data_IF_158969334053
#
_entry.id   IF_158969334053
#
_cell.length_a   1.000
_cell.length_b   1.000
_cell.length_c   1.000
_cell.angle_alpha   90.00
_cell.angle_beta   90.00
_cell.angle_gamma   90.00
#
_symmetry.space_group_name_H-M   'P 1'
#
loop_
_entity.id
_entity.type
_entity.pdbx_description
1 polymer ?
#
# COMPACT_ATOMS: atom_id res chain seq x y z
N UNK A 1 0.35 13.40 3.15
CA UNK A 1 -0.79 13.64 1.93
C UNK A 1 -1.66 12.59 2.47
N UNK A 2 -3.00 12.56 2.71
CA UNK A 2 -4.16 11.59 3.53
C UNK A 2 -4.72 11.61 2.31
N UNK A 3 -5.40 10.36 2.00
CA UNK A 3 -6.53 10.06 1.19
C UNK A 3 -7.76 9.99 1.83
N UNK A 4 -8.56 10.81 1.49
CA UNK A 4 -9.86 11.15 1.89
C UNK A 4 -10.52 9.11 2.14
N UNK A 5 -11.46 9.41 3.39
CA UNK A 5 -11.41 7.82 3.86
C UNK A 5 -12.85 7.66 2.86
N UNK A 6 -13.36 7.94 2.19
CA UNK A 6 -14.29 7.99 0.81
C UNK A 6 -13.28 7.20 -0.35
N UNK A 7 -12.63 7.76 -0.29
CA UNK A 7 -11.35 7.66 -1.85
C UNK A 7 -10.91 5.60 -1.39
N UNK A 8 -10.61 5.89 -0.04
CA UNK A 8 -9.98 4.83 0.24
C UNK A 8 -10.78 3.74 0.21
N UNK A 9 -12.14 3.54 0.88
CA UNK A 9 -12.77 2.55 1.01
C UNK A 9 -13.50 2.06 -0.30
N UNK A 10 -13.36 3.07 -1.39
CA UNK A 10 -13.73 2.80 -2.71
C UNK A 10 -12.62 1.81 -3.25
N UNK A 11 -11.22 2.12 -3.15
CA UNK A 11 -10.21 1.79 -3.24
C UNK A 11 -10.15 -0.01 -2.83
N UNK A 12 -10.47 -0.03 -1.87
CA UNK A 12 -10.18 -1.26 -1.00
C UNK A 12 -11.64 -2.25 -1.66
N UNK A 13 -12.76 -1.84 -1.60
CA UNK A 13 -13.66 -2.71 -2.63
C UNK A 13 -13.39 -2.74 -4.10
N UNK A 14 -12.30 -1.88 -4.78
CA UNK A 14 -11.81 -2.22 -6.04
C UNK A 14 -10.96 -3.37 -5.90
N UNK A 15 -9.71 -3.35 -4.89
CA UNK A 15 -9.02 -4.52 -4.45
C UNK A 15 -9.44 -5.83 -4.25
N UNK A 16 -10.69 -5.65 -3.46
CA UNK A 16 -10.73 -7.16 -3.80
C UNK A 16 -11.32 -7.83 -4.90
N UNK A 17 -11.63 -6.78 -5.50
CA UNK A 17 -12.26 -7.83 -7.07
C UNK A 17 -11.13 -7.67 -8.01
N UNK A 18 -10.03 -7.27 -7.83
CA UNK A 18 -9.14 -7.58 -8.70
C UNK A 18 -8.42 -8.51 -8.96
N UNK A 19 -7.79 -9.17 -9.87
CA UNK A 19 -7.82 -10.54 -10.64
C UNK A 19 -6.91 -10.49 -11.41
N UNK A 20 -5.93 -9.17 -11.67
CA UNK A 20 -4.38 -9.01 -11.90
C UNK A 20 -3.51 -9.13 -11.18
N UNK A 21 -2.28 -9.27 -11.90
CA UNK A 21 -1.05 -9.56 -10.41
C UNK A 21 -0.78 -8.02 -9.94
N UNK A 22 -1.12 -8.48 -8.56
CA UNK A 22 -0.64 -7.25 -7.65
C UNK A 22 1.23 -6.83 -7.29
N UNK A 23 1.70 -6.36 -6.85
CA UNK A 23 3.06 -6.15 -6.09
C UNK A 23 2.84 -4.65 -4.95
N UNK A 24 3.49 -5.45 -3.47
CA UNK A 24 3.34 -4.39 -2.54
C UNK A 24 4.75 -3.66 -2.78
N UNK A 25 4.96 -2.41 -2.75
CA UNK A 25 6.00 -1.82 -3.15
C UNK A 25 6.48 -0.71 -1.26
N UNK A 26 7.24 -1.65 -1.19
CA UNK A 26 7.79 -0.84 0.70
C UNK A 26 9.02 0.40 0.22
N UNK A 27 8.52 1.48 1.25
CA UNK A 27 10.00 2.27 1.13
C UNK A 27 9.74 2.68 2.58
N UNK A 28 11.10 2.98 2.71
CA UNK A 28 11.21 3.30 4.10
C UNK A 28 12.30 4.92 4.58
N UNK A 29 12.07 6.11 4.74
CA UNK A 29 12.85 6.94 5.04
C UNK A 29 12.59 7.76 6.06
N UNK A 30 14.06 8.74 6.33
CA UNK A 30 13.78 9.53 7.10
C UNK A 30 13.39 10.92 7.19
N UNK A 31 12.38 11.38 7.51
CA UNK A 31 12.03 13.04 7.37
C UNK A 31 13.03 14.12 7.86
N UNK A 32 12.95 14.80 7.28
CA UNK A 32 14.00 15.95 7.90
C UNK A 32 13.94 16.53 9.69
N UNK A 33 12.68 15.82 10.06
CA UNK A 33 12.92 16.34 11.26
C UNK A 33 12.90 15.26 12.22
N UNK A 34 13.77 14.05 11.84
CA UNK A 34 14.06 12.61 12.12
C UNK A 34 13.28 11.45 12.48
N UNK A 35 11.64 11.89 11.88
CA UNK A 35 10.87 11.04 12.25
C UNK A 35 11.09 9.89 10.91
N UNK A 36 10.87 8.88 11.41
CA UNK A 36 11.06 7.22 10.06
C UNK A 36 9.85 7.14 9.86
N UNK A 37 9.27 6.91 8.52
CA UNK A 37 8.34 7.03 7.77
C UNK A 37 8.23 5.81 6.68
N UNK A 38 7.79 4.53 6.80
CA UNK A 38 7.40 3.82 5.81
C UNK A 38 5.91 4.02 5.35
N UNK A 39 6.53 4.57 3.72
CA UNK A 39 5.48 4.44 2.62
C UNK A 39 5.34 3.22 2.19
N UNK A 40 3.85 2.84 1.93
CA UNK A 40 3.07 1.70 1.16
C UNK A 40 2.47 2.10 -0.56
N UNK A 41 2.58 1.46 -1.34
CA UNK A 41 2.28 1.67 -2.88
C UNK A 41 1.29 0.40 -2.87
N UNK A 42 0.54 0.37 -3.73
CA UNK A 42 0.30 -1.17 -4.47
C UNK A 42 0.35 -0.48 -5.95
N UNK A 43 1.30 -1.82 -6.54
CA UNK A 43 1.28 -2.06 -7.94
C UNK A 43 0.25 -2.88 -8.58
N UNK A 44 -0.56 -2.75 -9.37
CA UNK A 44 -1.74 -3.71 -9.79
C UNK A 44 -1.27 -3.61 -11.42
N UNK A 45 -1.88 -4.74 -12.31
CA UNK A 45 -1.77 -4.82 -13.52
C UNK A 45 -3.28 -4.89 -13.62
N UNK A 46 -4.04 -3.59 -14.40
CA UNK A 46 -5.23 -3.50 -15.00
C UNK A 46 -5.48 -3.32 -16.42
N UNK A 47 -6.75 -3.94 -16.73
CA UNK A 47 -7.13 -4.07 -18.00
C UNK A 47 -7.74 -2.86 -18.94
N UNK A 48 -6.41 -2.22 -19.91
CA UNK A 48 -7.11 -1.16 -20.24
C UNK A 48 -8.52 -1.10 -21.33
N UNK A 49 -8.34 0.02 -22.15
CA UNK A 49 -9.71 0.02 -22.47
C UNK A 49 -9.46 -0.40 -24.27
N UNK A 50 -8.02 -0.19 -24.73
CA UNK A 50 -7.70 -1.04 -25.74
C UNK A 50 -6.89 -2.17 -25.30
N UNK A 51 -6.83 -2.90 -26.17
CA UNK A 51 -6.06 -4.46 -25.87
C UNK A 51 -4.34 -4.27 -25.81
N UNK A 52 -4.60 -4.51 -23.87
CA UNK A 52 -3.71 -4.28 -23.54
C UNK A 52 -3.98 -4.19 -21.84
N UNK A 53 -2.55 -4.29 -21.44
CA UNK A 53 -2.24 -3.95 -19.56
C UNK A 53 -1.65 -2.26 -19.28
N UNK A 54 -2.46 -1.75 -18.39
CA UNK A 54 -1.38 -0.87 -17.71
C UNK A 54 -0.87 -1.35 -16.26
N UNK A 55 -0.23 -0.70 -15.75
CA UNK A 55 0.68 -1.06 -14.43
C UNK A 55 0.26 0.27 -13.77
N UNK A 56 -0.80 0.27 -13.16
CA UNK A 56 -1.31 1.19 -11.86
C UNK A 56 -0.19 1.29 -10.77
N UNK A 57 0.12 2.20 -10.09
CA UNK A 57 0.96 2.50 -8.68
C UNK A 57 -0.29 3.66 -7.86
N UNK A 58 -0.77 3.13 -6.76
CA UNK A 58 -1.47 3.80 -5.81
C UNK A 58 -1.29 3.65 -4.50
N UNK A 59 -1.02 4.48 -3.86
CA UNK A 59 -0.16 5.28 -2.36
C UNK A 59 -1.36 4.60 -1.38
N UNK A 60 -1.02 3.55 -0.70
CA UNK A 60 -1.98 3.02 0.25
C UNK A 60 -1.63 3.99 1.48
N UNK A 61 -0.62 3.84 2.06
CA UNK A 61 -0.42 4.42 3.61
C UNK A 61 1.04 5.15 3.85
N UNK A 62 0.80 5.72 4.94
CA UNK A 62 2.46 6.71 5.28
C UNK A 62 2.33 6.50 7.00
N UNK A 63 2.93 5.60 7.42
CA UNK A 63 3.03 5.16 8.65
C UNK A 63 4.12 5.67 9.44
N UNK A 64 4.16 6.59 10.47
CA UNK A 64 5.43 7.21 11.14
C UNK A 64 6.01 5.62 12.20
N UNK A 65 7.08 5.25 12.01
CA UNK A 65 7.59 4.40 12.26
C UNK A 65 8.31 5.02 13.83
N UNK A 66 7.70 4.30 15.07
CA UNK A 66 8.35 4.18 16.79
C UNK A 66 9.01 3.98 17.50
N UNK A 67 9.51 3.05 16.33
CA UNK A 67 10.15 2.12 17.29
C UNK A 67 11.07 1.62 16.74
N UNK A 68 12.25 0.66 17.00
CA UNK A 68 13.28 0.13 16.75
C UNK A 68 13.06 -0.27 15.33
N UNK A 69 13.46 -0.15 14.26
CA UNK A 69 13.51 -1.03 12.92
C UNK A 69 13.58 -2.15 12.49
N UNK A 70 13.19 -3.23 13.94
CA UNK A 70 13.66 -4.57 13.89
C UNK A 70 12.79 -5.28 12.44
N UNK A 71 13.11 -6.14 11.93
CA UNK A 71 12.19 -7.28 10.52
C UNK A 71 11.28 -7.69 11.16
N UNK A 72 10.74 -7.93 12.96
CA UNK A 72 9.77 -8.17 13.12
C UNK A 72 8.94 -6.94 13.56
N UNK A 73 9.24 -5.57 13.49
CA UNK A 73 8.16 -4.82 13.70
C UNK A 73 7.63 -4.36 12.32
N UNK A 74 8.50 -4.02 11.58
CA UNK A 74 8.51 -3.99 9.87
C UNK A 74 7.31 -4.94 9.37
N UNK A 75 7.70 -6.15 9.82
CA UNK A 75 6.30 -7.36 9.30
C UNK A 75 5.11 -7.63 9.34
N UNK A 76 5.03 -6.71 10.69
CA UNK A 76 4.12 -7.02 11.77
C UNK A 76 3.51 -5.26 11.10
N UNK A 77 3.85 -4.13 11.08
CA UNK A 77 3.45 -3.09 10.31
C UNK A 77 2.94 -3.57 9.18
N UNK A 78 3.15 -3.91 8.00
CA UNK A 78 2.90 -4.11 6.62
C UNK A 78 1.66 -5.49 6.62
N UNK A 79 1.58 -6.31 7.82
CA UNK A 79 0.57 -7.04 8.42
C UNK A 79 -1.02 -5.73 8.29
N UNK A 80 -0.32 -4.97 9.11
CA UNK A 80 -1.74 -4.17 9.52
C UNK A 80 -2.31 -3.50 8.43
N UNK A 81 -1.17 -3.41 7.54
CA UNK A 81 -1.55 -2.62 6.31
C UNK A 81 -2.12 -3.31 5.88
N UNK A 82 -1.75 -4.83 5.08
CA UNK A 82 -2.51 -5.27 3.90
C UNK A 82 -4.11 -5.83 4.81
N UNK A 83 -4.20 -5.73 5.71
CA UNK A 83 -5.54 -6.35 6.67
C UNK A 83 -6.34 -5.39 6.36
N UNK A 84 -6.05 -4.03 6.90
CA UNK A 84 -6.57 -2.96 6.15
C UNK A 84 -7.23 -2.47 5.13
N UNK A 85 -6.38 -2.85 4.25
CA UNK A 85 -6.59 -2.75 2.65
C UNK A 85 -7.30 -4.12 2.29
N UNK A 86 -7.81 -5.21 3.10
CA UNK A 86 -8.29 -6.59 2.53
C UNK A 86 -7.25 -7.26 1.45
N UNK A 87 -6.32 -7.15 1.41
CA UNK A 87 -5.17 -7.91 0.49
C UNK A 87 -4.20 -8.72 1.37
N UNK A 88 -4.08 -8.97 2.33
CA UNK A 88 -3.38 -10.30 2.67
C UNK A 88 -3.25 -11.21 2.40
N UNK A 89 -3.99 -12.10 1.68
CA UNK A 89 -4.41 -13.34 0.76
C UNK A 89 -4.30 -13.48 -0.48
N UNK A 90 -3.93 -12.16 -0.69
CA UNK A 90 -3.60 -11.66 -2.65
C UNK A 90 -2.13 -12.27 -2.95
#
# INVERSE_FOLDING_TARGET
MVIPLVVQETFIEELKHHTGAMYLGLDAWQLPNGYDVLGTVIHRLVKGKTAGFQLEAVPLNFVSLEESHTGLYLAETVRLIVEKFGVQDK
#
